data_IF_595494995527
#
_entry.id   IF_595494995527
#
_cell.length_a   1.000
_cell.length_b   1.000
_cell.length_c   1.000
_cell.angle_alpha   90.00
_cell.angle_beta   90.00
_cell.angle_gamma   90.00
#
_symmetry.space_group_name_H-M   'P 1'
#
loop_
_entity.id
_entity.type
_entity.pdbx_description
1 polymer ?
#
# COMPACT_ATOMS: atom_id res chain seq x y z
N UNK A 1 24.44 -3.53 -11.97
CA UNK A 1 23.25 -4.67 -11.37
C UNK A 1 22.91 -3.86 -9.74
N UNK A 2 23.73 -4.42 -8.69
CA UNK A 2 23.47 -3.76 -7.46
C UNK A 2 22.78 -2.55 -7.26
N UNK A 3 22.86 -1.07 -7.93
CA UNK A 3 22.51 -0.30 -7.82
C UNK A 3 21.53 0.50 -8.07
N UNK A 4 20.92 -0.44 -8.79
CA UNK A 4 19.12 -0.32 -9.33
C UNK A 4 18.16 -1.57 -8.42
N UNK A 5 18.77 -2.06 -8.05
CA UNK A 5 17.93 -3.45 -6.80
C UNK A 5 17.09 -3.12 -6.04
N UNK A 6 17.44 -1.75 -5.54
CA UNK A 6 16.58 -0.72 -4.14
C UNK A 6 15.03 -0.02 -5.44
N UNK A 7 15.31 0.56 -6.59
CA UNK A 7 14.57 0.69 -7.31
C UNK A 7 13.58 -0.42 -7.87
N UNK A 8 14.03 -1.23 -8.16
CA UNK A 8 13.31 -2.71 -8.77
C UNK A 8 13.05 -3.12 -7.85
N UNK A 9 12.89 -2.85 -6.16
CA UNK A 9 12.58 -3.49 -5.23
C UNK A 9 11.13 -2.52 -4.93
N UNK A 10 11.01 -1.49 -5.24
CA UNK A 10 9.96 -0.16 -5.10
C UNK A 10 9.10 -0.74 -5.95
N UNK A 11 9.51 -0.52 -7.27
CA UNK A 11 8.77 -0.99 -8.51
C UNK A 11 8.34 -2.14 -8.49
N UNK A 12 8.55 -3.43 -7.91
CA UNK A 12 8.00 -4.31 -7.45
C UNK A 12 7.23 -4.70 -6.48
N UNK A 13 7.22 -4.11 -5.61
CA UNK A 13 6.26 -3.82 -4.47
C UNK A 13 5.11 -3.08 -5.12
N UNK A 14 5.07 -1.87 -5.84
CA UNK A 14 4.13 -1.43 -6.31
C UNK A 14 3.05 -2.42 -7.38
N UNK A 15 3.80 -3.02 -8.04
CA UNK A 15 3.52 -3.95 -8.42
C UNK A 15 2.60 -5.14 -7.95
N UNK A 16 3.20 -5.73 -7.00
CA UNK A 16 2.12 -6.95 -6.38
C UNK A 16 0.82 -6.12 -5.47
N UNK A 17 1.05 -4.64 -5.19
CA UNK A 17 0.08 -4.12 -4.87
C UNK A 17 -1.10 -3.81 -5.44
N UNK A 18 -0.69 -3.56 -7.00
CA UNK A 18 -1.92 -3.59 -7.84
C UNK A 18 -2.29 -4.88 -8.13
N UNK A 19 -1.56 -5.68 -7.54
CA UNK A 19 -2.82 -7.34 -7.92
C UNK A 19 -3.54 -7.38 -6.62
N UNK A 20 -3.68 -6.19 -5.71
CA UNK A 20 -4.54 -6.51 -4.75
C UNK A 20 -6.55 -6.74 -5.05
N UNK A 21 -6.74 -5.92 -6.41
CA UNK A 21 -7.67 -5.98 -6.37
C UNK A 21 -8.58 -7.51 -7.03
N UNK A 22 -7.68 -7.80 -7.38
CA UNK A 22 -7.96 -9.66 -7.90
C UNK A 22 -8.12 -9.74 -7.22
N UNK A 23 -7.49 -10.33 -5.90
CA UNK A 23 -7.99 -11.12 -4.63
C UNK A 23 -9.21 -10.33 -3.71
N UNK A 24 -9.14 -9.57 -3.95
CA UNK A 24 -9.90 -8.83 -2.89
C UNK A 24 -11.81 -8.98 -3.90
N UNK A 25 -11.53 -8.40 -5.08
CA UNK A 25 -12.99 -9.18 -5.58
C UNK A 25 -13.55 -10.78 -5.80
N UNK A 26 -12.80 -11.58 -5.59
CA UNK A 26 -12.86 -12.62 -5.29
C UNK A 26 -13.35 -13.45 -3.92
N UNK A 27 -12.75 -12.32 -2.83
CA UNK A 27 -12.84 -13.12 -1.63
C UNK A 27 -14.63 -11.94 -1.30
N UNK A 28 -14.69 -10.89 -1.82
CA UNK A 28 -15.72 -10.25 -1.64
C UNK A 28 -16.87 -11.04 -2.60
N UNK A 29 -17.02 -11.17 -3.75
CA UNK A 29 -17.83 -12.21 -4.25
C UNK A 29 -18.34 -13.21 -3.17
N UNK A 30 -17.32 -13.72 -2.60
CA UNK A 30 -18.00 -15.02 -1.95
C UNK A 30 -18.58 -14.69 -1.09
N UNK A 31 -18.61 -13.17 -0.60
CA UNK A 31 -19.67 -12.32 0.96
C UNK A 31 -18.20 -12.01 2.00
N UNK A 32 -16.87 -11.98 1.48
CA UNK A 32 -16.75 -11.33 2.71
C UNK A 32 -15.98 -9.85 2.38
N UNK A 33 -16.37 -9.20 3.33
CA UNK A 33 -16.89 -7.94 3.82
C UNK A 33 -15.09 -7.55 3.96
N UNK A 34 -15.00 -5.93 3.67
CA UNK A 34 -13.81 -5.52 3.43
C UNK A 34 -12.97 -5.57 4.81
N UNK A 35 -13.72 -5.43 5.79
CA UNK A 35 -13.01 -5.44 7.39
C UNK A 35 -12.42 -6.52 7.65
N UNK A 36 -12.72 -8.03 7.08
CA UNK A 36 -12.33 -9.05 7.34
C UNK A 36 -11.21 -9.25 6.11
N UNK A 37 -11.14 -8.80 5.37
CA UNK A 37 -10.12 -8.87 4.15
C UNK A 37 -8.67 -7.89 4.69
N UNK A 38 -8.97 -6.64 5.57
CA UNK A 38 -7.98 -6.35 6.33
C UNK A 38 -6.93 -6.95 7.32
N UNK A 39 -8.49 -7.71 8.04
CA UNK A 39 -7.26 -8.79 9.28
C UNK A 39 -6.98 -10.07 8.30
N UNK A 40 -7.37 -10.46 7.50
CA UNK A 40 -6.69 -11.31 6.66
C UNK A 40 -5.53 -10.62 6.49
N UNK A 41 -5.04 -9.95 5.85
CA UNK A 41 -4.17 -9.40 4.76
C UNK A 41 -2.74 -9.05 6.37
N UNK A 42 -3.17 -8.30 7.53
CA UNK A 42 -2.74 -7.81 8.54
C UNK A 42 -2.40 -9.00 8.95
N UNK A 43 -3.11 -9.74 10.00
CA UNK A 43 -2.86 -11.02 10.82
C UNK A 43 -2.12 -11.98 10.17
N UNK A 44 -3.09 -12.27 9.11
CA UNK A 44 -2.49 -13.30 8.21
C UNK A 44 -1.11 -13.27 7.36
N UNK A 45 -0.75 -11.99 7.38
CA UNK A 45 0.75 -11.39 6.80
C UNK A 45 1.67 -11.56 8.44
N UNK A 46 0.89 -11.78 9.85
CA UNK A 46 1.98 -11.79 11.12
C UNK A 46 1.89 -13.09 11.01
N UNK A 47 1.25 -13.66 11.11
CA UNK A 47 1.28 -15.49 11.37
C UNK A 47 2.40 -15.82 10.25
N UNK A 48 2.36 -15.54 8.81
CA UNK A 48 2.92 -16.20 8.14
C UNK A 48 4.41 -15.68 8.45
N UNK A 49 4.75 -14.48 8.11
CA UNK A 49 6.35 -14.25 8.72
C UNK A 49 6.75 -14.60 10.20
N UNK A 50 5.98 -14.47 11.48
CA UNK A 50 6.35 -15.29 12.61
C UNK A 50 6.45 -16.97 12.23
N UNK A 51 5.66 -17.24 11.45
CA UNK A 51 6.34 -18.71 10.87
C UNK A 51 7.65 -19.10 10.14
N UNK A 52 7.81 -18.40 9.49
CA UNK A 52 8.87 -18.12 8.37
C UNK A 52 9.74 -17.80 9.24
N UNK A 53 10.25 -16.44 10.26
CA UNK A 53 11.07 -15.83 10.52
C UNK A 53 11.65 -16.90 12.20
N UNK A 54 10.53 -17.81 12.47
CA UNK A 54 10.52 -19.17 13.37
C UNK A 54 12.14 -19.93 13.43
N UNK A 55 11.84 -20.10 12.07
CA UNK A 55 13.10 -21.48 11.41
C UNK A 55 14.12 -20.54 10.55
N UNK A 56 13.88 -19.60 9.98
CA UNK A 56 15.27 -19.21 9.53
C UNK A 56 16.21 -17.90 10.46
N UNK A 57 15.38 -16.57 11.06
CA UNK A 57 16.16 -15.75 11.31
C UNK A 57 15.31 -15.12 12.75
N UNK A 58 15.97 -15.55 13.95
CA UNK A 58 14.84 -15.26 15.13
C UNK A 58 15.32 -13.81 15.90
N UNK A 59 16.63 -13.64 15.36
CA UNK A 59 16.88 -12.14 15.54
C UNK A 59 15.67 -10.98 15.30
N UNK A 60 15.11 -11.13 14.10
CA UNK A 60 13.63 -10.22 13.79
C UNK A 60 12.90 -10.23 15.06
N UNK A 61 12.58 -11.03 15.76
CA UNK A 61 11.90 -11.12 17.27
C UNK A 61 11.78 -10.09 18.18
N UNK A 62 13.38 -9.77 18.01
CA UNK A 62 14.22 -8.65 19.58
C UNK A 62 14.23 -7.14 18.68
N UNK A 63 13.55 -6.06 19.42
CA UNK A 63 13.65 -4.75 19.66
C UNK A 63 13.41 -4.57 20.67
N UNK A 64 14.42 -2.90 20.78
CA UNK A 64 14.04 -2.51 22.16
C UNK A 64 12.94 -1.70 22.48
N UNK A 65 12.18 -1.79 23.59
CA UNK A 65 10.55 -1.25 23.99
C UNK A 65 11.18 0.54 23.60
N UNK A 66 11.65 1.01 23.73
CA UNK A 66 11.83 2.65 23.36
C UNK A 66 11.62 2.65 21.75
N UNK A 67 11.67 1.84 21.05
CA UNK A 67 11.28 1.79 19.67
C UNK A 67 10.12 1.31 19.08
N UNK A 68 9.20 0.70 20.12
CA UNK A 68 8.38 0.15 19.87
C UNK A 68 7.00 1.55 19.26
N UNK A 69 7.17 2.72 19.40
CA UNK A 69 6.17 3.56 19.14
C UNK A 69 6.39 4.00 17.80
N UNK A 70 7.62 3.23 16.79
CA UNK A 70 7.75 3.57 15.58
C UNK A 70 7.25 2.55 15.07
N UNK A 71 6.83 1.02 15.54
CA UNK A 71 6.18 -0.14 14.70
C UNK A 71 4.84 0.12 15.44
N UNK A 72 4.44 0.77 15.85
CA UNK A 72 3.22 1.03 16.28
C UNK A 72 2.50 1.99 15.26
N UNK A 73 3.45 3.31 14.97
CA UNK A 73 3.56 4.27 13.69
C UNK A 73 3.08 3.86 12.45
N UNK A 74 4.18 2.57 12.19
CA UNK A 74 4.00 1.73 10.64
C UNK A 74 2.83 0.77 10.95
N UNK A 75 2.31 0.18 11.89
CA UNK A 75 1.34 -0.93 11.51
C UNK A 75 -0.09 -0.16 12.45
N UNK A 76 0.05 0.45 13.26
CA UNK A 76 -1.37 0.77 13.85
C UNK A 76 -2.07 2.08 12.76
N UNK A 77 -1.10 2.83 13.00
CA UNK A 77 -1.51 4.33 12.19
C UNK A 77 -1.21 4.06 10.99
N UNK A 78 -0.53 3.56 10.15
CA UNK A 78 -0.43 3.43 8.65
C UNK A 78 -0.83 2.36 8.20
N UNK A 79 -1.21 1.30 8.59
CA UNK A 79 -1.80 -0.09 8.21
C UNK A 79 -3.67 0.08 8.40
N UNK A 80 -3.65 0.03 9.90
CA UNK A 80 -5.42 0.21 10.31
C UNK A 80 -5.71 1.33 10.31
N UNK A 81 -5.39 2.48 10.38
CA UNK A 81 -6.63 4.10 10.70
C UNK A 81 -6.27 4.30 9.06
N UNK A 82 -5.53 4.08 8.57
CA UNK A 82 -5.46 4.53 7.10
C UNK A 82 -6.39 3.79 6.58
N UNK A 83 -6.65 2.07 6.90
CA UNK A 83 -7.52 1.67 5.96
C UNK A 83 -9.23 2.22 6.46
N UNK A 84 -9.20 2.49 7.80
CA UNK A 84 -10.78 2.99 8.54
C UNK A 84 -10.96 3.92 7.49
N UNK A 85 -9.88 5.18 7.49
CA UNK A 85 -10.33 6.22 6.72
C UNK A 85 -10.61 5.99 5.58
N UNK A 86 -10.17 5.38 4.63
CA UNK A 86 -10.25 4.91 3.37
C UNK A 86 -11.25 4.25 3.16
N UNK A 87 -11.98 3.48 3.59
CA UNK A 87 -13.63 2.63 4.13
C UNK A 87 -14.52 3.87 4.03
N UNK A 88 -14.31 4.63 5.06
CA UNK A 88 -15.10 6.15 4.83
C UNK A 88 -15.17 6.67 3.83
N UNK A 89 -14.34 6.53 3.54
CA UNK A 89 -14.16 7.86 1.71
C UNK A 89 -15.02 7.27 1.09
N UNK A 90 -14.63 5.86 1.31
CA UNK A 90 -15.15 5.06 0.00
C UNK A 90 -16.97 5.16 0.35
N UNK A 91 -17.43 5.19 1.65
CA UNK A 91 -18.99 5.52 2.18
C UNK A 91 -19.12 6.31 1.44
N UNK A 92 -18.52 7.40 1.51
CA UNK A 92 -19.12 8.80 1.18
C UNK A 92 -18.67 9.29 -0.28
N UNK A 93 -17.95 8.87 -1.30
CA UNK A 93 -17.63 9.79 -2.00
C UNK A 93 -17.63 8.17 -3.34
N UNK A 94 -17.54 8.25 -4.62
CA UNK A 94 -17.28 7.26 -5.39
C UNK A 94 -15.71 6.86 -5.12
N UNK A 95 -15.43 5.30 -5.67
CA UNK A 95 -14.43 4.86 -5.54
C UNK A 95 -13.32 5.58 -6.22
N UNK A 96 -13.59 6.18 -7.47
CA UNK A 96 -12.39 7.00 -8.38
C UNK A 96 -11.89 8.62 -7.35
N UNK A 97 -12.87 8.91 -7.07
CA UNK A 97 -12.56 9.89 -5.91
C UNK A 97 -11.87 9.58 -4.24
N UNK A 98 -11.79 8.17 -4.08
CA UNK A 98 -11.64 8.19 -3.20
C UNK A 98 -10.02 7.45 -3.35
N UNK A 99 -9.94 7.09 -4.24
CA UNK A 99 -8.31 6.41 -5.13
C UNK A 99 -7.44 7.69 -5.56
N UNK A 100 -8.26 8.70 -6.07
CA UNK A 100 -7.20 10.03 -6.57
C UNK A 100 -6.81 10.41 -5.36
N UNK A 101 -7.55 10.60 -4.19
CA UNK A 101 -7.59 11.34 -2.84
C UNK A 101 -6.27 10.62 -1.83
N UNK A 102 -6.26 9.08 -2.04
CA UNK A 102 -5.32 8.61 -1.61
C UNK A 102 -4.31 8.49 -2.07
N UNK A 103 -4.01 8.58 -3.71
CA UNK A 103 -2.95 8.73 -4.43
C UNK A 103 -2.06 10.11 -4.37
N UNK A 104 -3.15 11.35 -3.39
CA UNK A 104 -2.35 12.09 -3.00
C UNK A 104 -1.12 12.04 -1.87
N UNK A 105 -1.22 10.91 -1.45
CA UNK A 105 0.29 10.83 -0.75
C UNK A 105 1.56 10.53 -0.72
N UNK A 106 1.86 10.31 -1.83
CA UNK A 106 3.50 11.02 -2.59
C UNK A 106 3.35 12.06 -2.55
N UNK A 107 2.74 13.06 -2.69
CA UNK A 107 2.88 14.26 -2.43
C UNK A 107 3.12 14.83 -1.07
N UNK A 108 2.40 14.41 0.12
CA UNK A 108 2.43 14.02 1.19
C UNK A 108 3.90 13.76 1.80
N UNK A 109 4.21 12.57 1.27
CA UNK A 109 5.53 12.11 1.77
C UNK A 109 6.52 12.89 1.31
N UNK A 110 7.05 13.55 -0.06
CA UNK A 110 7.47 14.42 -0.43
C UNK A 110 7.97 15.92 0.58
N UNK A 111 6.99 16.47 1.02
CA UNK A 111 6.90 17.56 1.82
C UNK A 111 6.95 16.73 3.07
N UNK A 112 6.11 16.13 3.67
CA UNK A 112 7.14 15.54 5.44
C UNK A 112 8.62 14.76 5.13
N UNK A 113 9.56 14.27 3.84
CA UNK A 113 10.63 13.58 4.03
C UNK A 113 11.28 14.89 4.02
N UNK A 114 11.16 16.14 3.45
CA UNK A 114 11.43 16.91 3.37
C UNK A 114 11.76 18.09 4.57
N UNK A 115 10.81 17.73 5.57
CA UNK A 115 10.69 18.55 6.56
C UNK A 115 11.28 17.50 8.07
N UNK A 116 11.52 15.99 7.71
CA UNK A 116 11.59 15.69 8.41
C UNK A 116 13.38 15.10 8.31
N UNK A 117 13.36 14.49 7.15
CA UNK A 117 14.73 13.83 6.53
C UNK A 117 15.56 15.09 6.10
N UNK A 118 15.08 15.97 5.69
CA UNK A 118 16.13 17.29 5.03
C UNK A 118 16.13 17.05 3.80
N UNK A 119 15.07 16.25 3.00
CA UNK A 119 15.14 15.76 1.81
C UNK A 119 14.96 17.09 1.01
N UNK A 120 16.02 17.40 -0.26
CA UNK A 120 15.80 18.21 -1.34
C UNK A 120 14.34 18.14 -2.40
N UNK A 121 13.64 18.98 -2.08
CA UNK A 121 13.35 18.71 -3.29
C UNK A 121 13.31 19.89 -4.26
N UNK A 122 14.14 18.48 -5.41
CA UNK A 122 14.23 19.24 -6.70
C UNK A 122 13.36 19.17 -7.69
N UNK A 123 13.51 19.86 -8.79
CA UNK A 123 12.69 19.92 -10.23
C UNK A 123 12.61 19.03 -10.67
N UNK A 124 12.88 17.58 -10.56
CA UNK A 124 12.97 16.45 -11.20
C UNK A 124 11.95 16.03 -10.29
N UNK A 125 11.83 16.03 -8.83
CA UNK A 125 10.88 15.40 -8.07
C UNK A 125 9.88 15.92 -8.13
N UNK A 126 9.62 17.63 -8.14
CA UNK A 126 8.73 17.80 -8.33
C UNK A 126 7.85 17.76 -10.16
N UNK A 127 8.49 17.70 -10.94
CA UNK A 127 7.85 16.90 -12.31
C UNK A 127 7.81 15.32 -12.28
N UNK A 128 8.16 14.94 -11.88
CA UNK A 128 7.70 13.32 -11.59
C UNK A 128 6.58 13.19 -10.48
N UNK A 129 6.32 14.11 -9.65
CA UNK A 129 5.56 13.47 -8.53
C UNK A 129 4.24 14.44 -9.32
N UNK A 130 3.97 15.18 -10.25
CA UNK A 130 3.03 16.04 -11.11
C UNK A 130 2.43 14.82 -12.04
N UNK A 131 3.85 14.63 -12.67
CA UNK A 131 2.88 13.17 -14.06
C UNK A 131 2.72 12.05 -13.05
N UNK A 132 3.18 11.46 -11.91
CA UNK A 132 2.55 10.77 -11.04
C UNK A 132 1.04 11.16 -10.84
N UNK A 133 0.96 12.05 -10.16
CA UNK A 133 -0.61 12.84 -9.97
C UNK A 133 -1.32 12.36 -11.07
N UNK A 134 -0.91 13.09 -12.19
CA UNK A 134 -1.42 12.95 -13.54
C UNK A 134 -2.01 12.00 -14.00
N UNK A 135 -1.03 10.85 -13.96
CA UNK A 135 -1.21 8.91 -14.17
C UNK A 135 -2.18 8.73 -13.78
N UNK A 136 -2.22 9.00 -12.44
CA UNK A 136 -3.05 8.31 -11.08
C UNK A 136 -4.40 8.97 -11.20
N UNK A 137 -4.46 10.27 -11.77
CA UNK A 137 -5.81 10.82 -11.85
C UNK A 137 -6.47 10.43 -13.71
N UNK A 138 -5.66 9.55 -14.93
CA UNK A 138 -5.86 9.06 -15.48
C UNK A 138 -6.89 7.76 -15.60
N UNK A 139 -5.80 6.71 -14.39
CA UNK A 139 -6.15 5.25 -14.53
C UNK A 139 -7.48 5.29 -13.30
N UNK A 140 -7.78 6.63 -12.65
CA UNK A 140 -8.51 5.65 -11.35
C UNK A 140 -10.02 6.25 -12.19
N UNK A 141 -9.99 6.59 -13.34
CA UNK A 141 -11.61 7.36 -13.97
C UNK A 141 -12.33 8.28 -13.30
N UNK A 142 -11.51 9.07 -12.30
CA UNK A 142 -12.07 10.34 -11.97
C UNK A 142 -12.81 11.47 -13.07
N UNK A 143 -12.39 11.26 -14.55
CA UNK A 143 -12.58 11.80 -15.07
C UNK A 143 -13.92 11.21 -16.21
N UNK A 144 -14.36 10.27 -15.71
CA UNK A 144 -15.59 9.70 -16.31
C UNK A 144 -17.07 10.29 -15.90
N UNK A 145 -17.24 11.32 -15.05
CA UNK A 145 -18.44 12.49 -14.53
C UNK A 145 -19.26 11.59 -13.89
N UNK A 146 -18.73 10.37 -13.08
CA UNK A 146 -19.71 9.89 -11.93
C UNK A 146 -19.02 9.84 -10.44
N UNK A 147 -18.55 11.36 -10.60
CA UNK A 147 -18.27 11.93 -9.51
C UNK A 147 -18.66 12.24 -8.44
N UNK A 148 -18.98 11.12 -7.62
CA UNK A 148 -20.10 11.71 -5.67
C UNK A 148 -18.94 11.98 -5.09
N UNK A 149 -19.17 13.28 -4.73
CA UNK A 149 -18.19 14.16 -3.66
C UNK A 149 -19.02 14.82 -2.43
N UNK A 150 -18.31 14.82 -1.30
CA UNK A 150 -18.74 14.99 -0.03
C UNK A 150 -17.31 15.60 0.69
N UNK A 151 -17.82 17.08 1.13
CA UNK A 151 -16.70 17.38 2.01
C UNK A 151 -16.05 16.19 3.07
N UNK A 152 -17.23 15.83 4.03
CA UNK A 152 -16.19 15.08 5.04
C UNK A 152 -15.96 13.58 4.38
N UNK A 153 -16.02 12.55 2.94
CA UNK A 153 -15.37 12.23 2.52
C UNK A 153 -14.44 12.52 1.61
N UNK A 154 -14.06 13.65 1.57
CA UNK A 154 -12.49 14.38 0.96
C UNK A 154 -11.90 14.67 2.35
N UNK A 155 -12.45 14.46 3.46
CA UNK A 155 -11.16 15.17 4.62
C UNK A 155 -11.13 13.77 4.78
N UNK A 156 -11.69 12.56 4.92
CA UNK A 156 -11.55 10.87 5.16
C UNK A 156 -10.44 10.33 4.32
N UNK A 157 -10.49 11.16 2.68
CA UNK A 157 -9.72 10.31 1.81
C UNK A 157 -8.19 11.02 1.96
N UNK A 158 -8.40 12.72 1.94
CA UNK A 158 -6.89 13.34 2.43
C UNK A 158 -6.33 12.46 4.00
N UNK A 159 -7.35 12.48 4.65
CA UNK A 159 -6.61 11.40 5.89
C UNK A 159 -6.21 10.00 5.38
N UNK A 160 -7.12 9.03 4.86
CA UNK A 160 -5.84 8.15 4.62
C UNK A 160 -5.03 8.38 3.66
N UNK A 161 -4.94 8.74 2.70
CA UNK A 161 -3.52 9.86 1.81
C UNK A 161 -2.15 9.66 2.96
N UNK A 162 -2.48 10.82 3.87
CA UNK A 162 -1.49 10.88 5.01
C UNK A 162 -0.80 10.26 6.09
N UNK A 163 -2.14 8.91 6.38
CA UNK A 163 -1.57 7.61 6.97
C UNK A 163 -1.31 6.95 6.40
N UNK A 164 -1.30 6.91 5.12
CA UNK A 164 -0.58 5.56 4.31
C UNK A 164 1.09 6.22 4.11
N UNK A 165 0.68 7.55 3.81
CA UNK A 165 2.09 8.04 3.49
C UNK A 165 3.11 8.03 5.13
N UNK A 166 2.58 8.15 6.24
CA UNK A 166 3.01 8.11 7.38
C UNK A 166 4.13 6.42 7.12
N UNK A 167 3.81 5.86 6.09
CA UNK A 167 5.01 3.93 6.34
C UNK A 167 6.20 4.59 5.90
N UNK A 168 6.19 5.47 4.82
CA UNK A 168 7.10 5.73 4.28
C UNK A 168 8.45 6.81 5.13
N UNK A 169 7.43 7.29 6.26
CA UNK A 169 8.09 8.35 7.17
C UNK A 169 8.50 7.72 8.50
N UNK A 170 7.56 6.68 9.00
CA UNK A 170 7.98 5.99 10.26
C UNK A 170 9.12 4.68 10.05
N UNK A 171 8.89 4.19 8.80
CA UNK A 171 9.96 3.32 8.63
C UNK A 171 11.46 3.53 8.66
N UNK A 172 11.98 4.38 7.90
CA UNK A 172 13.08 5.15 7.84
C UNK A 172 13.52 4.99 9.89
N UNK A 173 12.78 5.32 10.33
CA UNK A 173 13.77 5.41 11.60
C UNK A 173 13.83 3.91 12.46
N UNK A 174 12.84 2.91 11.95
CA UNK A 174 13.10 2.04 12.10
C UNK A 174 14.45 1.78 11.49
N UNK A 175 14.68 1.72 10.42
CA UNK A 175 15.58 1.49 9.17
C UNK A 175 17.04 1.46 9.94
N UNK A 176 16.96 2.84 10.60
CA UNK A 176 18.73 2.84 11.35
C UNK A 176 19.18 1.83 12.35
N UNK A 177 17.86 1.28 13.07
CA UNK A 177 18.33 0.09 13.63
C UNK A 177 18.04 -1.32 13.51
N UNK A 178 17.91 -1.41 12.62
CA UNK A 178 16.96 -2.54 12.56
C UNK A 178 17.04 -3.33 11.03
N UNK A 179 16.76 -4.57 10.89
CA UNK A 179 16.56 -4.93 9.38
C UNK A 179 15.63 -4.73 8.96
N UNK A 180 15.40 -4.41 7.44
CA UNK A 180 13.88 -4.48 6.69
C UNK A 180 13.06 -5.34 7.02
N UNK A 181 13.13 -6.58 7.19
CA UNK A 181 12.71 -7.62 7.89
C UNK A 181 12.31 -7.31 9.33
N UNK A 182 13.23 -7.24 10.29
CA UNK A 182 12.67 -6.51 11.38
C UNK A 182 11.45 -5.80 11.33
N UNK A 183 12.00 -4.66 10.39
CA UNK A 183 10.76 -3.15 10.46
C UNK A 183 9.38 -4.06 9.76
N UNK A 184 9.27 -4.61 8.97
CA UNK A 184 8.13 -5.72 8.30
C UNK A 184 7.18 -5.86 9.15
N UNK A 185 8.51 -7.26 10.12
CA UNK A 185 7.63 -8.03 10.67
C UNK A 185 7.36 -7.13 12.00
N UNK A 186 7.67 -6.50 12.78
CA UNK A 186 6.76 -5.55 14.11
C UNK A 186 5.86 -4.48 13.59
N UNK A 187 5.69 -4.15 12.24
CA UNK A 187 4.73 -3.56 11.78
C UNK A 187 3.56 -4.59 11.64
N UNK A 188 3.72 -5.31 11.07
CA UNK A 188 2.34 -6.84 11.04
C UNK A 188 2.17 -7.24 12.47
N UNK A 189 3.29 -7.18 13.19
CA UNK A 189 2.91 -7.15 14.86
C UNK A 189 1.86 -6.50 15.53
N UNK A 190 2.02 -5.02 15.39
CA UNK A 190 1.45 -4.00 15.38
C UNK A 190 -0.23 -4.05 14.74
N UNK A 191 -0.22 -4.05 13.43
CA UNK A 191 -0.71 -3.57 12.44
C UNK A 191 -2.10 -5.44 12.41
N UNK A 192 -1.38 -6.05 12.79
CA UNK A 192 -1.71 -7.75 12.88
C UNK A 192 -3.36 -7.78 13.77
N UNK A 193 -2.57 -7.69 15.31
CA UNK A 193 -3.12 -7.59 16.56
C UNK A 193 -4.13 -6.19 16.47
N UNK A 194 -3.60 -5.05 16.01
CA UNK A 194 -4.61 -3.93 15.84
C UNK A 194 -5.77 -4.01 14.93
N UNK A 195 -5.63 -4.83 14.30
CA UNK A 195 -6.94 -4.81 13.18
C UNK A 195 -7.96 -6.20 13.80
N UNK A 196 -7.42 -6.72 14.67
CA UNK A 196 -8.53 -8.09 14.87
C UNK A 196 -9.79 -7.51 15.90
N UNK A 197 -9.79 -6.09 15.88
CA UNK A 197 -11.13 -5.73 16.22
C UNK A 197 -12.40 -5.52 14.90
N UNK A 198 -11.87 -5.63 14.07
CA UNK A 198 -12.52 -5.55 13.00
C UNK A 198 -12.83 -6.90 12.49
N UNK A 199 -12.62 -8.25 13.14
CA UNK A 199 -12.64 -9.60 13.12
C UNK A 199 -14.04 -10.22 12.98
N UNK A 200 -14.98 -10.17 11.85
CA UNK A 200 -16.20 -11.36 11.95
C UNK A 200 -16.00 -12.52 11.96
N UNK A 201 -16.20 -13.16 12.45
CA UNK A 201 -15.68 -14.70 13.12
C UNK A 201 -16.32 -15.58 12.26
N UNK A 202 -18.27 -15.25 12.17
CA UNK A 202 -19.13 -16.03 11.49
C UNK A 202 -19.12 -15.68 9.70
N UNK A 203 -18.33 -14.70 9.23
CA UNK A 203 -18.09 -14.40 8.39
C UNK A 203 -16.93 -15.31 7.56
N UNK A 204 -16.36 -15.04 8.48
CA UNK A 204 -14.71 -15.69 8.37
C UNK A 204 -15.54 -17.19 7.87
N UNK A 205 -15.69 -17.71 8.65
CA UNK A 205 -16.15 -19.06 8.70
C UNK A 205 -16.75 -19.77 7.52
N UNK A 206 -17.97 -18.68 7.27
CA UNK A 206 -18.63 -18.94 6.18
C UNK A 206 -18.50 -19.07 4.56
N UNK A 207 -17.36 -18.06 4.91
CA UNK A 207 -16.27 -17.85 2.98
C UNK A 207 -15.25 -18.67 3.26
N UNK A 208 -14.44 -19.07 4.55
CA UNK A 208 -13.54 -20.72 4.46
C UNK A 208 -13.97 -21.79 3.98
N UNK A 209 -15.30 -21.81 4.00
CA UNK A 209 -15.89 -23.54 4.04
C UNK A 209 -15.54 -23.56 2.55
N UNK A 210 -15.63 -22.96 1.84
CA UNK A 210 -14.86 -23.01 0.56
C UNK A 210 -13.35 -22.93 0.67
N UNK A 211 -12.36 -24.23 0.49
CA UNK A 211 -11.34 -24.35 0.53
C UNK A 211 -10.65 -23.96 -0.68
N UNK A 212 -11.57 -22.73 -1.73
CA UNK A 212 -10.76 -22.25 -2.73
C UNK A 212 -10.43 -20.97 -2.29
N UNK A 213 -11.58 -20.37 -1.38
CA UNK A 213 -10.95 -19.06 -0.62
C UNK A 213 -10.01 -19.03 0.23
N UNK A 214 -9.18 -20.27 0.80
CA UNK A 214 -8.23 -20.40 1.46
C UNK A 214 -6.87 -19.83 0.50
N UNK A 215 -6.63 -20.32 -0.93
CA UNK A 215 -6.06 -20.18 -1.43
C UNK A 215 -5.58 -18.98 -2.22
N UNK A 216 -6.84 -18.48 -2.19
CA UNK A 216 -7.41 -16.54 -2.24
C UNK A 216 -6.23 -15.93 -1.43
N UNK A 217 -7.19 -16.45 -0.57
CA UNK A 217 -6.21 -15.40 0.85
C UNK A 217 -4.92 -15.32 1.20
N UNK A 218 -4.37 -16.80 0.98
CA UNK A 218 -3.10 -17.20 0.49
C UNK A 218 -2.26 -16.13 -0.50
N UNK A 219 -2.64 -16.10 -1.84
CA UNK A 219 -2.83 -15.33 -2.34
C UNK A 219 -2.58 -13.91 -2.48
N UNK A 220 -3.24 -12.98 -1.20
CA UNK A 220 -3.62 -11.76 -0.92
C UNK A 220 -2.52 -11.77 0.03
N UNK A 221 -2.13 -12.66 1.57
CA UNK A 221 -1.09 -12.68 1.78
C UNK A 221 0.23 -12.77 1.65
N UNK A 222 0.71 -13.58 0.48
CA UNK A 222 1.76 -13.65 0.23
C UNK A 222 2.21 -12.30 -1.00
N UNK A 223 1.65 -12.58 -2.00
CA UNK A 223 2.00 -11.88 -3.45
C UNK A 223 1.56 -10.11 -3.06
N UNK A 224 0.13 -10.12 -2.43
CA UNK A 224 -0.07 -8.58 -2.39
C UNK A 224 0.31 -8.09 -0.82
N UNK A 225 0.40 -8.94 -0.15
CA UNK A 225 0.67 -7.99 1.18
C UNK A 225 2.38 -8.20 1.41
N UNK A 226 2.10 -9.32 1.75
CA UNK A 226 3.84 -9.84 3.09
C UNK A 226 4.97 -9.47 1.80
N UNK A 227 4.88 -10.02 0.37
CA UNK A 227 6.10 -9.30 -0.35
C UNK A 227 6.02 -8.25 -0.99
N UNK A 228 4.87 -7.03 -1.19
CA UNK A 228 5.43 -5.79 -1.37
C UNK A 228 6.02 -4.95 -0.02
N UNK A 229 5.61 -5.11 1.28
CA UNK A 229 5.95 -4.28 2.28
C UNK A 229 7.83 -4.68 2.24
N UNK A 230 8.15 -6.48 2.59
CA UNK A 230 9.42 -6.72 2.36
C UNK A 230 9.93 -5.77 1.01
N UNK A 231 9.81 -5.91 -0.18
CA UNK A 231 10.22 -4.91 -1.27
C UNK A 231 10.69 -3.66 -0.54
N UNK A 232 9.36 -3.17 -0.76
CA UNK A 232 9.18 -1.41 -0.58
C UNK A 232 10.11 -1.11 0.98
N UNK A 233 10.52 -1.70 1.96
CA UNK A 233 11.18 -1.36 2.83
C UNK A 233 12.60 -1.70 2.87
N UNK A 234 12.69 -2.90 2.01
CA UNK A 234 13.73 -2.87 1.56
C UNK A 234 14.58 -1.67 0.76
N UNK A 235 13.57 -1.04 -0.21
CA UNK A 235 14.02 -0.05 -1.28
C UNK A 235 14.30 0.84 -0.58
N UNK A 236 13.30 1.05 0.80
CA UNK A 236 13.26 2.54 1.79
C UNK A 236 14.87 2.47 2.37
N UNK A 237 15.44 1.23 2.38
CA UNK A 237 16.64 1.65 2.91
C UNK A 237 17.46 2.27 2.87
N UNK A 238 17.50 2.03 1.03
CA UNK A 238 18.62 2.53 0.19
C UNK A 238 18.12 4.05 -0.69
N UNK A 239 16.83 4.25 -0.93
CA UNK A 239 15.97 5.45 -2.01
C UNK A 239 15.41 6.37 -0.39
N UNK A 240 15.53 7.24 -1.13
CA UNK A 240 14.80 8.34 -0.43
C UNK A 240 13.05 8.22 -0.39
N UNK A 241 12.55 8.69 1.01
CA UNK A 241 11.25 8.32 0.84
C UNK A 241 10.35 9.19 0.14
N UNK A 242 10.75 9.82 -0.53
CA UNK A 242 9.75 10.66 -1.16
C UNK A 242 10.29 10.04 -2.61
N UNK A 243 11.43 9.69 -3.21
CA UNK A 243 11.49 9.19 -4.44
C UNK A 243 10.81 7.54 -4.43
N UNK A 244 10.57 7.12 -3.20
CA UNK A 244 9.94 5.47 -3.11
C UNK A 244 8.38 5.95 -3.69
N UNK A 245 8.15 6.38 -2.59
CA UNK A 245 6.36 7.04 -2.94
C UNK A 245 6.08 7.31 -4.03
N UNK A 246 6.74 8.23 -4.66
CA UNK A 246 6.27 8.48 -6.11
C UNK A 246 6.20 7.32 -7.34
N UNK A 247 7.77 6.50 -7.33
CA UNK A 247 8.30 5.43 -7.74
C UNK A 247 6.86 4.30 -7.62
N UNK A 248 6.44 4.19 -6.64
CA UNK A 248 5.29 3.36 -5.64
C UNK A 248 3.69 3.71 -6.75
N UNK A 249 3.51 4.92 -7.41
CA UNK A 249 2.58 5.40 -7.78
C UNK A 249 2.20 4.35 -9.14
N UNK A 250 3.43 3.51 -9.80
CA UNK A 250 2.80 2.44 -10.58
C UNK A 250 1.77 1.69 -10.27
N UNK A 251 1.85 1.11 -8.91
CA UNK A 251 0.42 0.42 -8.49
C UNK A 251 -0.99 0.26 -9.39
N UNK A 252 -1.37 1.93 -9.61
CA UNK A 252 -2.98 1.72 -9.75
C UNK A 252 -2.79 1.71 -11.55
N UNK A 253 -1.66 1.87 -12.06
CA UNK A 253 -1.40 0.90 -13.35
C UNK A 253 -1.63 -0.18 -13.50
N UNK A 254 -0.88 -1.07 -12.67
CA UNK A 254 -0.73 -2.38 -12.69
C UNK A 254 -2.11 -3.31 -12.24
N UNK A 255 -3.13 -2.20 -11.36
CA UNK A 255 -4.27 -2.79 -10.61
C UNK A 255 -5.40 -2.22 -12.41
N UNK A 256 -4.84 -1.34 -12.90
CA UNK A 256 -5.85 -0.98 -14.09
C UNK A 256 -5.36 -2.57 -15.32
N UNK A 257 -4.47 -2.54 -15.79
CA UNK A 257 -3.95 -4.34 -16.48
C UNK A 257 -4.63 -5.11 -15.62
N UNK A 258 -4.57 -5.57 -14.67
CA UNK A 258 -4.60 -6.86 -13.53
C UNK A 258 -6.89 -6.97 -14.48
N UNK A 259 -7.66 -5.47 -13.71
CA UNK A 259 -8.54 -5.27 -14.27
C UNK A 259 -8.94 -5.63 -15.60
N UNK A 260 -8.16 -4.91 -16.74
CA UNK A 260 -8.65 -5.74 -17.94
C UNK A 260 -8.20 -7.00 -17.87
N UNK A 261 -7.31 -7.69 -17.97
CA UNK A 261 -6.98 -9.15 -18.13
C UNK A 261 -7.80 -10.12 -17.28
N UNK A 262 -8.15 -10.15 -15.46
CA UNK A 262 -8.70 -10.88 -15.09
C UNK A 262 -9.90 -10.62 -15.02
N UNK A 263 -10.61 -9.05 -15.66
CA UNK A 263 -11.82 -9.43 -15.08
C UNK A 263 -12.65 -8.55 -16.74
N UNK A 264 -11.88 -8.98 -17.55
CA UNK A 264 -12.55 -8.41 -19.02
C UNK A 264 -13.09 -7.03 -19.06
N UNK A 265 -12.05 -6.00 -17.86
CA UNK A 265 -12.35 -4.45 -17.75
C UNK A 265 -12.49 -3.59 -19.26
N UNK A 266 -13.16 -2.38 -19.72
CA UNK A 266 -12.73 -2.42 -20.91
C UNK A 266 -11.70 -1.70 -20.96
N UNK A 267 -10.86 -1.39 -22.35
CA UNK A 267 -9.54 -1.18 -22.44
C UNK A 267 -10.00 0.53 -22.81
N UNK A 268 -9.32 1.33 -21.80
CA UNK A 268 -9.05 2.75 -22.30
C UNK A 268 -8.37 3.84 -22.50
N UNK A 269 -8.74 4.54 -23.21
CA UNK A 269 -6.86 5.20 -23.99
C UNK A 269 -6.74 5.87 -22.48
N UNK A 270 -7.24 6.35 -21.48
CA UNK A 270 -7.05 7.16 -20.74
C UNK A 270 -5.87 5.85 -19.58
N UNK A 271 -6.32 4.94 -19.49
CA UNK A 271 -5.06 3.96 -18.99
C UNK A 271 -3.50 4.21 -19.78
N UNK A 272 -3.33 3.80 -20.30
CA UNK A 272 -2.33 3.88 -21.71
C UNK A 272 -1.98 5.52 -21.55
N UNK A 273 -2.57 6.65 -21.46
CA UNK A 273 -1.72 7.66 -20.91
C UNK A 273 -1.57 8.27 -19.65
N UNK A 274 -2.35 7.02 -18.40
CA UNK A 274 -1.84 7.35 -17.10
C UNK A 274 -0.40 6.04 -17.24
N UNK A 275 -0.34 5.04 -18.14
CA UNK A 275 0.64 4.36 -17.94
C UNK A 275 1.85 5.22 -18.22
N UNK A 276 1.77 5.86 -19.94
CA UNK A 276 2.84 6.91 -20.45
C UNK A 276 3.53 7.82 -19.16
N UNK A 277 2.50 8.86 -18.51
CA UNK A 277 2.87 9.36 -17.51
C UNK A 277 3.78 8.33 -16.24
N UNK A 278 3.28 7.58 -15.78
CA UNK A 278 3.92 6.94 -14.80
C UNK A 278 5.32 6.76 -15.36
N UNK A 279 5.70 5.72 -16.73
CA UNK A 279 6.67 5.15 -17.36
C UNK A 279 8.02 6.42 -17.59
N UNK A 280 7.10 7.64 -17.57
CA UNK A 280 8.25 9.14 -17.48
C UNK A 280 8.74 9.74 -16.20
N UNK A 281 7.27 9.33 -15.27
CA UNK A 281 7.93 9.53 -14.33
C UNK A 281 9.14 8.91 -13.37
N UNK A 282 8.99 7.28 -13.65
CA UNK A 282 10.09 6.69 -13.57
C UNK A 282 11.59 6.89 -14.08
N UNK A 283 11.82 7.24 -15.57
CA UNK A 283 12.54 8.10 -16.21
C UNK A 283 13.13 9.33 -15.81
N UNK A 284 12.35 9.89 -15.47
CA UNK A 284 12.44 11.20 -14.85
C UNK A 284 13.03 11.00 -13.34
N UNK A 285 12.97 10.19 -12.33
CA UNK A 285 13.17 9.91 -11.10
C UNK A 285 14.96 9.07 -11.12
N UNK A 286 15.60 8.53 -12.35
CA UNK A 286 16.55 7.98 -12.35
C UNK A 286 17.89 9.04 -12.63
#
# INVERSE_FOLDING_TARGET
>A
MKKYLPYLNILGAAACWGCIGLFNRFLMRAGMGAANIVVIRNFGGLVLLTLIFALRERSVFHVKAKHLPIFFGTGVVSMVFFTLCYFKCQELCSLAVSAILLYTAPAMVVLMSAAVFRERITRKKLLALALALLGCSFVTGVWSGDASVTAVGVLFGLGAGFLYALYSIFAPFGLRHYTPFTVVYWTFVFGGLGSLFLLDAGEMRTVFADGRMILVALGLIVISTVLPYLLYTNGLARVESGKASILASLEPVVASFVGILAFGEPVSLMVFLGLGCILTCVYVLR
#
